data_IF_586608107726
#
_entry.id   IF_586608107726
#
_cell.length_a   1.000
_cell.length_b   1.000
_cell.length_c   1.000
_cell.angle_alpha   90.00
_cell.angle_beta   90.00
_cell.angle_gamma   90.00
#
_symmetry.space_group_name_H-M   'P 1'
#
loop_
_entity.id
_entity.type
_entity.pdbx_description
1 polymer ?
#
# COMPACT_ATOMS: atom_id res chain seq x y z
N UNK A 1 -8.37 14.77 -7.89
CA UNK A 1 -8.34 13.14 -8.21
C UNK A 1 -9.47 12.66 -7.37
N UNK A 2 -10.48 11.83 -8.28
CA UNK A 2 -11.54 11.04 -7.66
C UNK A 2 -11.54 9.70 -7.80
N UNK A 3 -12.48 8.67 -6.71
CA UNK A 3 -12.56 7.22 -7.05
C UNK A 3 -13.96 7.24 -6.73
N UNK A 4 -14.61 5.80 -6.38
CA UNK A 4 -15.86 6.02 -6.28
C UNK A 4 -16.26 5.00 -5.08
N UNK A 5 -17.21 5.39 -4.26
CA UNK A 5 -17.72 4.37 -3.01
C UNK A 5 -19.08 3.98 -3.29
N UNK A 6 -19.20 2.79 -3.34
CA UNK A 6 -20.41 2.15 -3.94
C UNK A 6 -21.47 3.04 -4.94
N UNK A 7 -20.29 3.50 -6.28
CA UNK A 7 -20.73 4.00 -7.47
C UNK A 7 -20.99 5.65 -7.13
N UNK A 8 -20.47 6.15 -6.07
CA UNK A 8 -20.93 7.53 -5.56
C UNK A 8 -19.18 7.84 -5.68
N UNK A 9 -19.20 9.16 -6.32
CA UNK A 9 -18.04 9.75 -6.74
C UNK A 9 -17.63 10.47 -5.29
N UNK A 10 -16.28 10.08 -4.65
CA UNK A 10 -15.52 10.76 -3.48
C UNK A 10 -14.26 11.90 -3.97
N UNK A 11 -13.63 12.49 -3.62
CA UNK A 11 -12.51 13.08 -3.89
C UNK A 11 -11.15 12.95 -2.77
N UNK A 12 -10.47 12.84 -3.64
CA UNK A 12 -8.88 12.37 -2.92
C UNK A 12 -8.26 14.06 -2.12
N UNK A 13 -7.56 14.39 -1.52
CA UNK A 13 -6.89 14.95 -1.08
C UNK A 13 -5.28 14.93 -1.20
N UNK A 14 -4.59 15.51 -1.77
CA UNK A 14 -3.04 15.20 -1.55
C UNK A 14 -2.19 15.12 -3.00
N UNK A 15 -1.10 14.97 -3.04
CA UNK A 15 -0.55 14.96 -4.07
C UNK A 15 -0.69 13.90 -5.36
N UNK A 16 -0.91 14.24 -6.22
CA UNK A 16 -0.66 13.03 -7.82
C UNK A 16 0.49 12.63 -7.87
N UNK A 17 0.89 11.99 -7.51
CA UNK A 17 2.53 10.60 -8.01
C UNK A 17 2.19 10.01 -8.87
N UNK A 18 3.08 10.09 -10.12
CA UNK A 18 3.24 9.51 -11.23
C UNK A 18 4.38 8.32 -11.15
N UNK A 19 4.23 7.19 -11.85
CA UNK A 19 5.50 6.21 -12.03
C UNK A 19 6.79 7.20 -12.35
N UNK A 20 7.94 6.88 -11.78
CA UNK A 20 9.02 7.42 -11.77
C UNK A 20 9.30 8.54 -11.01
N UNK A 21 8.19 8.86 -10.34
CA UNK A 21 8.76 10.40 -9.63
C UNK A 21 9.21 9.81 -8.09
N UNK A 22 10.00 10.97 -7.70
CA UNK A 22 10.77 10.41 -6.01
C UNK A 22 9.06 10.06 -4.99
N UNK A 23 9.47 8.79 -4.44
CA UNK A 23 8.75 8.40 -3.27
C UNK A 23 8.47 9.03 -1.90
N UNK A 24 7.71 10.12 -1.31
CA UNK A 24 8.03 10.80 -0.77
C UNK A 24 8.27 10.26 0.82
N UNK A 25 9.72 10.27 2.00
CA UNK A 25 9.07 9.80 3.13
C UNK A 25 8.36 10.04 3.82
N UNK A 26 8.01 8.95 4.13
CA UNK A 26 6.83 8.97 5.49
C UNK A 26 7.07 8.34 6.44
N UNK A 27 7.11 8.44 8.03
CA UNK A 27 7.22 7.18 9.36
C UNK A 27 5.84 7.41 9.66
N UNK A 28 5.67 6.29 9.27
CA UNK A 28 4.36 5.85 10.09
C UNK A 28 4.65 4.50 11.43
N UNK A 29 2.85 4.30 12.53
CA UNK A 29 3.10 3.52 13.71
C UNK A 29 2.71 1.95 12.78
N UNK A 30 3.73 1.01 13.52
CA UNK A 30 3.07 -0.14 13.37
C UNK A 30 2.33 -0.54 14.76
N UNK A 31 1.98 -1.98 14.36
CA UNK A 31 1.17 -2.52 15.66
C UNK A 31 1.87 -2.14 16.72
N UNK A 32 2.68 -3.06 17.17
CA UNK A 32 3.86 -2.70 18.28
C UNK A 32 4.08 -1.31 18.55
N UNK A 33 3.80 -0.23 18.17
CA UNK A 33 4.13 1.24 18.20
C UNK A 33 5.17 1.74 17.63
N UNK A 34 6.25 0.65 17.23
CA UNK A 34 7.31 1.23 16.31
C UNK A 34 7.35 2.05 15.25
N UNK A 35 8.23 2.32 14.60
CA UNK A 35 8.04 3.22 13.58
C UNK A 35 8.19 2.49 12.50
N UNK A 36 7.60 3.00 11.20
CA UNK A 36 7.84 1.80 9.49
C UNK A 36 7.78 3.16 8.72
N UNK A 37 9.24 3.05 8.55
CA UNK A 37 9.53 4.07 7.24
C UNK A 37 9.43 3.50 6.11
N UNK A 38 8.74 4.71 5.52
CA UNK A 38 8.24 4.25 3.79
C UNK A 38 9.15 5.35 2.96
N UNK A 39 9.23 4.73 1.84
CA UNK A 39 10.18 4.96 0.84
C UNK A 39 11.28 4.72 1.17
N UNK A 40 12.12 3.90 1.78
CA UNK A 40 13.71 3.03 1.94
C UNK A 40 14.21 3.06 0.56
N UNK A 41 15.59 3.80 0.50
CA UNK A 41 16.43 3.55 -0.83
C UNK A 41 16.99 1.78 -1.28
N UNK A 42 17.52 1.13 0.39
CA UNK A 42 17.92 -0.12 0.46
C UNK A 42 16.96 -1.18 0.10
N UNK A 43 15.93 -0.62 0.28
CA UNK A 43 14.37 -1.58 0.31
C UNK A 43 13.82 -1.37 -0.96
N UNK A 44 13.33 -2.61 -1.85
CA UNK A 44 12.00 -2.58 -2.37
C UNK A 44 10.72 -2.51 -1.34
N UNK A 45 9.47 -1.77 -1.34
CA UNK A 45 8.67 -2.51 -0.50
C UNK A 45 7.52 -2.12 -1.84
N UNK A 46 6.73 -2.61 -1.02
CA UNK A 46 4.88 -2.81 -1.55
C UNK A 46 4.41 -2.23 -0.74
N UNK A 47 3.36 -1.21 -0.89
CA UNK A 47 2.58 -0.18 0.19
C UNK A 47 0.80 -0.47 -0.67
N UNK A 48 0.61 -1.05 0.44
CA UNK A 48 -1.42 -1.38 0.07
C UNK A 48 -1.95 0.14 0.88
N UNK A 49 -2.57 0.20 0.58
CA UNK A 49 -3.45 1.51 1.04
C UNK A 49 -4.86 0.66 1.29
N UNK A 50 -5.32 0.92 2.40
CA UNK A 50 -7.16 0.52 2.30
C UNK A 50 -7.53 1.55 3.32
N UNK A 51 -8.87 1.46 3.66
CA UNK A 51 -9.94 2.68 3.98
C UNK A 51 -9.52 2.22 5.66
N UNK A 52 -10.31 0.58 6.09
CA UNK A 52 -9.93 0.03 7.20
C UNK A 52 -9.87 -1.39 7.04
N UNK A 53 -8.56 -2.03 8.12
CA UNK A 53 -9.05 -3.68 7.92
C UNK A 53 -10.40 -4.61 8.47
N UNK A 54 -10.68 -3.51 9.42
CA UNK A 54 -12.29 -4.39 9.61
C UNK A 54 -13.38 -4.55 8.60
N UNK A 55 -13.28 -4.27 7.52
CA UNK A 55 -13.84 -4.26 6.26
C UNK A 55 -13.88 -5.30 5.56
N UNK A 56 -14.81 -6.35 5.28
CA UNK A 56 -14.26 -7.59 4.44
C UNK A 56 -13.42 -7.35 3.67
N UNK A 57 -13.83 -6.76 2.63
CA UNK A 57 -12.84 -6.35 1.25
C UNK A 57 -11.38 -6.29 1.67
N UNK A 58 -11.00 -4.96 2.48
CA UNK A 58 -9.64 -5.05 3.20
C UNK A 58 -9.37 -6.38 3.92
N UNK A 59 -10.07 -6.87 4.73
CA UNK A 59 -9.65 -8.29 4.93
C UNK A 59 -9.12 -9.50 4.27
N UNK A 60 -10.22 -9.54 3.05
CA UNK A 60 -9.38 -10.22 2.35
C UNK A 60 -8.70 -9.66 1.18
N UNK A 61 -8.22 -8.76 1.13
CA UNK A 61 -7.37 -8.57 0.34
C UNK A 61 -5.71 -8.59 1.51
N UNK A 62 -5.92 -8.21 2.48
CA UNK A 62 -4.43 -8.63 3.52
C UNK A 62 -3.97 -10.08 3.59
N UNK A 63 -5.00 -10.86 3.69
CA UNK A 63 -5.20 -12.29 3.60
C UNK A 63 -4.30 -12.74 2.20
N UNK A 64 -5.32 -12.33 1.10
CA UNK A 64 -4.35 -12.54 -0.27
C UNK A 64 -2.92 -12.03 -0.32
N UNK A 65 -2.53 -10.83 0.06
CA UNK A 65 -0.91 -10.32 0.40
C UNK A 65 -0.44 -11.22 0.83
N UNK A 66 -1.03 -11.44 2.17
CA UNK A 66 0.27 -12.39 3.09
C UNK A 66 0.26 -13.93 2.57
N UNK A 67 -0.93 -14.51 1.86
CA UNK A 67 -0.99 -15.73 0.81
C UNK A 67 0.53 -15.51 -0.06
N UNK A 68 0.34 -14.23 -0.67
CA UNK A 68 1.41 -14.13 -1.99
C UNK A 68 2.39 -13.79 -2.05
N UNK A 69 2.72 -13.50 -0.24
CA UNK A 69 4.30 -12.68 -0.25
C UNK A 69 5.03 -13.29 -0.60
N UNK A 70 5.15 -15.31 -0.62
CA UNK A 70 6.59 -15.43 -1.41
C UNK A 70 6.52 -15.14 -2.48
N UNK A 71 5.82 -14.51 -3.60
CA UNK A 71 5.90 -14.11 -4.46
C UNK A 71 6.82 -12.75 -4.62
N UNK A 72 7.16 -12.30 -3.41
CA UNK A 72 7.39 -10.88 -3.22
C UNK A 72 8.85 -11.12 -2.91
N UNK A 73 9.51 -12.34 -3.11
CA UNK A 73 10.94 -12.24 -2.42
C UNK A 73 11.82 -11.07 -2.17
N UNK A 74 12.27 -10.72 -1.39
CA UNK A 74 13.13 -9.14 -1.56
C UNK A 74 12.61 -8.15 -1.34
N UNK A 75 11.29 -8.23 -0.89
CA UNK A 75 10.48 -6.80 -0.82
C UNK A 75 9.58 -6.45 0.62
N UNK A 76 9.23 -5.55 1.17
CA UNK A 76 8.40 -6.05 2.31
C UNK A 76 7.10 -5.17 1.63
N UNK A 77 6.43 -5.89 2.35
CA UNK A 77 5.03 -5.70 2.15
C UNK A 77 4.46 -4.86 3.30
N UNK A 78 3.85 -3.83 2.94
CA UNK A 78 3.46 -2.89 4.05
C UNK A 78 1.82 -2.56 3.64
N UNK A 79 0.68 -2.52 4.78
CA UNK A 79 -0.33 -2.30 4.63
C UNK A 79 -0.59 -1.16 5.12
N UNK A 80 -1.35 -0.34 4.91
CA UNK A 80 -1.31 1.59 5.67
C UNK A 80 -2.96 1.52 5.63
N UNK A 81 -3.09 1.98 6.87
CA UNK A 81 -4.63 2.46 6.86
C UNK A 81 -4.46 3.66 8.23
N UNK A 82 -5.65 3.85 8.64
CA UNK A 82 -6.21 4.85 9.38
C UNK A 82 -6.76 4.14 10.56
N UNK A 83 -6.61 2.89 10.67
CA UNK A 83 -6.79 2.05 11.78
C UNK A 83 -5.72 2.47 12.90
N UNK A 84 -6.11 2.22 14.52
CA UNK A 84 -5.09 2.75 15.28
C UNK A 84 -4.61 1.47 15.43
N UNK A 85 -2.94 1.29 15.95
CA UNK A 85 -1.91 0.61 15.93
C UNK A 85 -2.86 -1.07 16.83
N UNK A 86 -3.30 -0.67 18.05
CA UNK A 86 -3.95 -1.53 18.77
C UNK A 86 -5.06 -2.35 17.64
N UNK A 87 -5.65 -2.42 17.26
CA UNK A 87 -6.69 -2.50 16.16
C UNK A 87 -5.99 -3.41 15.11
N UNK A 88 -4.85 -3.09 14.57
CA UNK A 88 -4.43 -3.57 13.43
C UNK A 88 -3.34 -5.11 14.30
N UNK A 89 -3.03 -4.98 15.73
CA UNK A 89 -2.76 -6.06 16.11
C UNK A 89 -3.72 -7.02 16.26
N UNK A 90 -4.76 -6.71 16.98
CA UNK A 90 -5.95 -7.72 17.13
C UNK A 90 -6.20 -8.34 15.36
N UNK A 91 -6.23 -7.52 14.66
CA UNK A 91 -6.63 -8.04 13.00
C UNK A 91 -6.12 -9.19 12.93
N UNK A 92 -4.52 -8.58 13.12
CA UNK A 92 -3.60 -9.66 12.64
C UNK A 92 -3.36 -11.23 12.95
N UNK A 93 -3.73 -10.76 14.46
CA UNK A 93 -3.93 -11.98 15.65
C UNK A 93 -4.84 -13.23 14.99
N UNK A 94 -6.42 -12.06 14.88
CA UNK A 94 -7.52 -13.35 14.24
C UNK A 94 -7.03 -13.64 13.24
N UNK A 95 -6.21 -13.08 12.16
CA UNK A 95 -6.51 -12.99 10.24
C UNK A 95 -5.33 -14.25 10.33
N UNK A 96 -4.55 -14.56 11.22
CA UNK A 96 -2.92 -14.90 11.45
C UNK A 96 -2.40 -14.40 9.91
N UNK A 97 -2.20 -13.40 10.47
CA UNK A 97 -0.93 -12.46 9.45
C UNK A 97 -0.05 -12.47 9.76
N UNK A 98 0.77 -12.62 9.67
CA UNK A 98 2.75 -12.41 10.47
C UNK A 98 3.65 -11.95 9.16
N UNK A 99 3.44 -12.30 8.28
CA UNK A 99 4.29 -11.97 7.36
C UNK A 99 4.26 -10.47 6.36
N UNK A 100 3.02 -10.08 6.98
CA UNK A 100 3.22 -8.50 6.24
C UNK A 100 3.43 -7.18 7.23
N UNK A 101 3.73 -6.21 7.35
CA UNK A 101 3.78 -5.09 7.71
C UNK A 101 2.75 -4.43 7.76
N UNK A 102 1.82 -3.96 9.00
CA UNK A 102 0.74 -3.50 9.16
C UNK A 102 1.44 -1.76 9.81
N UNK A 103 0.76 -0.79 9.54
CA UNK A 103 1.15 0.56 9.71
C UNK A 103 -0.17 1.94 9.55
N UNK A 104 -0.13 2.62 10.83
CA UNK A 104 -1.30 3.65 10.76
C UNK A 104 -0.39 4.91 10.13
N UNK A 105 -1.28 6.00 9.78
CA UNK A 105 -1.39 6.76 9.43
C UNK A 105 -2.38 7.59 9.89
N UNK A 106 -2.54 7.63 11.42
CA UNK A 106 -3.31 8.21 12.10
C UNK A 106 -2.71 9.25 12.91
N UNK A 107 -1.85 9.46 13.07
CA UNK A 107 -0.85 10.55 13.99
C UNK A 107 -1.19 11.69 13.04
N UNK A 108 -0.54 12.01 11.52
CA UNK A 108 -0.42 13.08 11.03
C UNK A 108 -1.13 12.96 9.78
N UNK A 109 -1.41 11.93 9.45
CA UNK A 109 -2.29 11.20 8.04
C UNK A 109 -1.48 12.15 6.69
N UNK A 110 -0.27 12.04 7.09
CA UNK A 110 0.94 12.65 6.20
C UNK A 110 0.79 11.72 5.21
N UNK A 111 1.05 10.44 5.29
CA UNK A 111 1.02 9.39 3.92
C UNK A 111 0.05 9.69 2.91
N UNK A 112 -1.48 9.94 3.70
CA UNK A 112 -2.24 10.37 2.66
C UNK A 112 -2.68 11.16 1.81
N UNK A 113 -2.01 12.51 2.38
CA UNK A 113 -1.52 13.43 1.74
C UNK A 113 -0.45 13.72 0.70
N UNK A 114 0.92 13.00 0.99
CA UNK A 114 1.75 13.07 0.42
C UNK A 114 2.08 11.50 -0.90
N UNK A 115 1.06 10.75 -0.85
CA UNK A 115 0.70 9.49 -1.62
C UNK A 115 -0.64 9.89 -2.79
N UNK A 116 -1.69 11.33 -2.39
CA UNK A 116 -2.79 11.94 -3.01
C UNK A 116 -3.76 10.63 -3.04
N UNK A 117 -4.05 9.76 -1.64
CA UNK A 117 -4.60 8.35 -1.37
C UNK A 117 -5.77 8.90 -0.03
N UNK A 118 -5.79 10.33 0.63
CA UNK A 118 -6.35 10.65 1.72
C UNK A 118 -7.55 10.90 1.00
N UNK A 119 -9.02 10.07 1.38
CA UNK A 119 -10.37 10.95 1.07
C UNK A 119 -10.79 12.00 1.39
N UNK A 120 -11.13 12.93 0.69
CA UNK A 120 -11.58 13.87 1.16
C UNK A 120 -12.94 14.45 1.53
N UNK A 121 -13.77 14.02 1.23
CA UNK A 121 -15.15 13.64 1.35
C UNK A 121 -16.14 12.34 1.65
N UNK A 122 -17.29 12.56 1.86
CA UNK A 122 -18.43 11.56 2.01
C UNK A 122 -18.22 10.82 3.08
N UNK A 123 -19.12 9.46 3.14
CA UNK A 123 -18.97 9.05 4.09
C UNK A 123 -17.68 8.14 4.71
N UNK A 124 -16.63 8.28 3.97
CA UNK A 124 -15.53 7.72 4.30
C UNK A 124 -14.45 8.78 4.11
N UNK A 125 -14.53 10.01 4.50
CA UNK A 125 -14.10 11.19 4.85
C UNK A 125 -12.73 10.72 5.73
N UNK A 126 -11.46 11.01 5.63
CA UNK A 126 -10.47 11.24 6.41
C UNK A 126 -9.39 9.62 6.56
N UNK A 127 -10.27 9.00 5.79
CA UNK A 127 -9.73 7.34 5.59
C UNK A 127 -9.15 7.44 4.36
N UNK A 128 -8.17 6.58 4.23
CA UNK A 128 -7.45 6.30 2.68
C UNK A 128 -8.23 5.46 1.29
N UNK A 129 -7.72 5.63 0.54
CA UNK A 129 -8.67 4.87 -0.70
C UNK A 129 -7.79 4.05 -1.13
N UNK A 130 -7.88 2.89 -1.48
CA UNK A 130 -7.76 1.78 -2.32
C UNK A 130 -6.75 1.93 -2.91
N UNK A 131 -5.32 1.63 -2.69
CA UNK A 131 -4.32 1.82 -4.09
C UNK A 131 -3.19 1.31 -3.35
N UNK A 132 -2.07 0.41 -4.45
CA UNK A 132 -0.69 0.00 -4.67
C UNK A 132 -0.04 0.82 -4.87
N UNK A 133 1.42 0.83 -4.31
CA UNK A 133 2.49 1.46 -4.70
C UNK A 133 3.45 0.65 -4.62
N UNK A 134 4.37 0.43 -5.73
CA UNK A 134 5.74 -0.40 -5.52
C UNK A 134 6.63 1.01 -5.89
N UNK A 135 7.64 0.75 -4.72
CA UNK A 135 8.47 1.71 -4.35
C UNK A 135 9.68 0.90 -4.39
N UNK A 136 11.01 1.55 -5.15
CA UNK A 136 12.22 1.11 -5.58
C UNK A 136 13.25 2.40 -6.00
N UNK A 137 14.22 1.70 -5.14
CA UNK A 137 15.57 3.21 -5.50
C UNK A 137 14.79 4.07 -4.76
N UNK A 138 13.75 4.34 -3.94
CA UNK A 138 13.16 5.42 -3.54
C UNK A 138 12.33 6.10 -4.71
N UNK A 139 11.87 5.55 -5.40
CA UNK A 139 11.14 6.00 -6.81
C UNK A 139 9.78 5.08 -6.70
N UNK A 140 8.52 6.10 -7.13
CA UNK A 140 7.65 4.74 -7.41
C UNK A 140 7.84 4.27 -8.63
N UNK A 141 7.78 2.87 -8.64
CA UNK A 141 8.29 2.35 -9.85
C UNK A 141 6.68 1.76 -10.44
N UNK A 142 5.93 1.25 -9.58
CA UNK A 142 4.16 0.81 -10.31
C UNK A 142 3.63 1.66 -9.11
N UNK A 143 2.21 1.82 -9.63
CA UNK A 143 0.76 2.58 -9.05
C UNK A 143 -0.34 2.01 -9.58
N UNK A 144 -1.06 1.73 -8.61
CA UNK A 144 -2.50 1.54 -8.99
C UNK A 144 -3.48 1.88 -8.16
N UNK A 145 -4.67 2.61 -8.20
CA UNK A 145 -5.41 3.75 -7.83
C UNK A 145 -6.88 2.88 -7.96
N UNK A 146 -7.17 1.81 -7.50
CA UNK A 146 -8.44 1.64 -7.64
C UNK A 146 -9.81 2.12 -7.53
N UNK A 147 -10.78 2.31 -8.42
CA UNK A 147 -11.64 3.18 -8.85
C UNK A 147 -12.75 3.24 -8.22
N UNK A 148 -12.94 1.97 -7.82
CA UNK A 148 -14.31 1.84 -7.12
C UNK A 148 -13.53 1.10 -5.26
N UNK A 149 -13.93 1.60 -4.42
CA UNK A 149 -12.93 1.59 -3.18
C UNK A 149 -13.11 0.34 -2.46
N UNK A 150 -14.67 -0.70 -2.95
CA UNK A 150 -15.24 -1.88 -3.05
C UNK A 150 -14.58 -3.16 -3.28
N UNK A 151 -13.75 -2.35 -4.44
CA UNK A 151 -13.10 -3.95 -5.19
C UNK A 151 -11.68 -4.24 -4.83
N UNK A 152 -11.15 -5.27 -5.15
CA UNK A 152 -9.58 -5.24 -5.29
C UNK A 152 -8.87 -4.79 -6.16
N UNK A 153 -7.60 -4.43 -6.04
CA UNK A 153 -6.23 -4.40 -6.77
C UNK A 153 -6.35 -5.38 -7.60
N UNK A 154 -5.33 -5.26 -8.67
CA UNK A 154 -5.01 -6.46 -9.00
C UNK A 154 -3.80 -6.90 -9.11
N UNK A 155 -4.09 -7.88 -8.48
CA UNK A 155 -2.49 -8.56 -7.45
C UNK A 155 -2.02 -9.16 -8.69
N UNK A 156 -2.79 -9.79 -9.57
CA UNK A 156 -2.08 -10.39 -11.11
C UNK A 156 -0.67 -9.35 -11.53
N UNK A 157 -1.21 -7.62 -12.02
CA UNK A 157 -0.67 -6.66 -12.37
C UNK A 157 0.49 -6.69 -11.73
N UNK A 158 0.30 -6.46 -10.49
CA UNK A 158 1.23 -6.67 -8.87
C UNK A 158 2.83 -7.13 -9.29
N UNK A 159 1.87 -8.75 -8.86
CA UNK A 159 2.98 -9.72 -9.41
C UNK A 159 3.76 -9.43 -10.71
N UNK A 160 3.24 -9.50 -11.78
CA UNK A 160 3.92 -9.70 -13.10
C UNK A 160 4.52 -8.51 -13.37
N UNK A 161 4.58 -7.65 -12.54
CA UNK A 161 5.68 -6.15 -12.62
C UNK A 161 6.74 -6.84 -11.65
N UNK A 162 6.25 -7.18 -10.95
CA UNK A 162 7.26 -7.73 -9.61
C UNK A 162 8.34 -8.36 -10.52
N UNK A 163 7.82 -9.86 -11.30
CA UNK A 163 8.92 -10.55 -11.61
C UNK A 163 8.89 -10.11 -12.38
N UNK A 164 8.83 -8.98 -13.75
CA UNK A 164 9.73 -8.73 -14.52
C UNK A 164 10.59 -7.55 -14.38
N UNK A 165 10.70 -6.97 -13.43
CA UNK A 165 11.55 -6.57 -12.89
C UNK A 165 12.78 -6.66 -12.17
N UNK A 166 12.92 -8.23 -12.09
CA UNK A 166 13.66 -9.02 -11.81
C UNK A 166 14.71 -9.88 -12.73
N UNK A 167 14.31 -9.19 -13.91
CA UNK A 167 14.63 -10.08 -15.17
C UNK A 167 15.69 -9.36 -16.12
N UNK A 168 16.88 -8.32 -15.07
CA UNK A 168 17.91 -7.90 -15.82
C UNK A 168 18.91 -7.80 -14.99
N UNK A 169 19.30 -9.16 -14.89
CA UNK A 169 21.16 -9.11 -14.57
C UNK A 169 21.08 -10.75 -15.35
N UNK A 170 21.48 -10.65 -16.59
CA UNK A 170 22.11 -12.17 -17.08
C UNK A 170 22.17 -11.91 -18.67
N UNK A 171 23.43 -11.07 -19.28
CA UNK A 171 23.45 -11.02 -20.71
C UNK A 171 24.87 -10.29 -21.26
N UNK A 172 25.72 -10.32 -20.26
CA UNK A 172 27.39 -9.86 -20.91
C UNK A 172 27.83 -11.26 -21.44
N UNK A 173 27.34 -11.47 -22.61
CA UNK A 173 27.86 -12.20 -23.56
C UNK A 173 29.05 -11.69 -24.19
N UNK A 174 29.89 -12.56 -23.63
CA UNK A 174 31.34 -12.09 -24.57
C UNK A 174 31.60 -12.05 -25.88
N UNK A 175 32.07 -11.44 -26.88
CA UNK A 175 32.66 -11.12 -27.79
C UNK A 175 33.17 -10.00 -28.32
#
# INVERSE_FOLDING_TARGET
MSVNFKGNPVDLKGNVLEVGAKAPKVSLKAKDLSVVEIAKEDKVQIVLTVPSLDTPVCASEAREFNQKIAAFKGAEVIVVSMDLPFAMGRFCSTENIDNLVVASDFVAKEFGEKYGVLIANGALEGLLARAVFVIKDGKIAYKELVKEITEMPNFEAVEEFFKGSGSCCGGCGCH
#
